data_IF_146643895751
#
_entry.id   IF_146643895751
#
_cell.length_a   1.000
_cell.length_b   1.000
_cell.length_c   1.000
_cell.angle_alpha   90.00
_cell.angle_beta   90.00
_cell.angle_gamma   90.00
#
_symmetry.space_group_name_H-M   'P 1'
#
loop_
_entity.id
_entity.type
_entity.pdbx_description
1 polymer ?
#
# COMPACT_ATOMS: atom_id res chain seq x y z
N UNK A 1 -12.82 8.81 -16.34
CA UNK A 1 -11.54 8.56 -15.70
C UNK A 1 -11.19 7.50 -14.15
N UNK A 2 -12.10 6.85 -14.29
CA UNK A 2 -12.52 6.10 -13.35
C UNK A 2 -10.58 4.96 -12.92
N UNK A 3 -10.43 4.85 -11.33
CA UNK A 3 -9.21 4.38 -11.20
C UNK A 3 -8.16 5.53 -10.32
N UNK A 4 -8.61 7.13 -11.13
CA UNK A 4 -7.64 8.17 -11.11
C UNK A 4 -7.78 8.61 -9.50
N UNK A 5 -6.94 8.94 -9.01
CA UNK A 5 -6.72 9.58 -7.76
C UNK A 5 -7.60 10.68 -7.67
N UNK A 6 -8.45 11.53 -8.59
CA UNK A 6 -9.18 12.47 -9.01
C UNK A 6 -10.80 12.07 -9.08
N UNK A 7 -10.34 10.80 -9.34
CA UNK A 7 -11.97 9.95 -9.27
C UNK A 7 -12.02 9.60 -7.84
N UNK A 8 -10.53 9.12 -7.12
CA UNK A 8 -11.44 8.93 -6.28
C UNK A 8 -11.31 9.79 -4.60
N UNK A 9 -10.89 11.35 -5.16
CA UNK A 9 -11.38 12.31 -4.11
C UNK A 9 -12.55 12.78 -4.48
N UNK A 10 -13.40 12.19 -5.74
CA UNK A 10 -14.57 12.86 -5.88
C UNK A 10 -15.54 11.97 -5.25
N UNK A 11 -14.85 10.28 -5.51
CA UNK A 11 -16.03 9.68 -4.86
C UNK A 11 -16.40 10.21 -3.37
N UNK A 12 -15.16 10.52 -2.55
CA UNK A 12 -15.05 10.64 -1.32
C UNK A 12 -15.38 11.60 -1.00
N UNK A 13 -15.40 12.58 -2.05
CA UNK A 13 -15.86 14.20 -1.37
C UNK A 13 -14.46 14.92 -0.89
N UNK A 14 -13.28 14.30 -1.10
CA UNK A 14 -11.94 15.01 -0.43
C UNK A 14 -11.37 16.21 -1.58
N UNK A 15 -10.78 17.21 -0.45
CA UNK A 15 -10.24 18.40 -1.67
C UNK A 15 -8.96 18.10 -1.50
N UNK A 16 -8.68 18.49 -3.07
CA UNK A 16 -7.27 18.13 -3.49
C UNK A 16 -6.42 19.60 -3.22
N UNK A 17 -5.15 18.66 -3.11
CA UNK A 17 -3.80 20.01 -3.08
C UNK A 17 -3.16 19.23 -3.89
N UNK A 18 -2.79 20.02 -5.41
CA UNK A 18 -2.02 19.93 -6.46
C UNK A 18 -0.42 19.97 -6.44
N UNK A 19 0.04 19.21 -6.46
CA UNK A 19 1.83 19.55 -6.06
C UNK A 19 2.14 19.42 -7.71
N UNK A 20 2.73 20.41 -8.49
CA UNK A 20 3.31 20.91 -9.50
C UNK A 20 4.43 20.92 -9.73
N UNK A 21 5.30 20.31 -10.61
CA UNK A 21 6.54 20.17 -10.79
C UNK A 21 6.91 21.50 -11.50
N UNK A 22 7.49 22.57 -11.03
CA UNK A 22 7.45 24.29 -11.79
C UNK A 22 9.25 24.24 -11.91
N UNK A 23 10.01 23.25 -11.78
CA UNK A 23 11.46 23.08 -12.55
C UNK A 23 11.66 24.00 -13.84
N UNK A 24 12.58 25.08 -13.67
CA UNK A 24 11.82 25.95 -15.11
C UNK A 24 11.26 26.41 -15.79
N UNK A 25 9.95 26.80 -14.71
CA UNK A 25 8.92 27.24 -15.20
C UNK A 25 8.67 28.53 -14.75
N UNK A 26 9.20 29.59 -15.48
CA UNK A 26 8.30 30.97 -15.30
C UNK A 26 6.85 30.83 -15.18
N UNK A 27 6.53 31.98 -15.81
CA UNK A 27 4.73 32.21 -15.22
C UNK A 27 3.86 31.33 -16.43
N UNK A 28 4.89 30.69 -16.99
CA UNK A 28 3.90 28.99 -17.59
C UNK A 28 3.46 28.34 -16.55
N UNK A 29 3.86 28.28 -15.37
CA UNK A 29 3.16 27.55 -14.40
C UNK A 29 1.46 27.81 -14.13
N UNK A 30 1.48 28.74 -14.83
CA UNK A 30 -0.29 29.25 -13.98
C UNK A 30 -0.90 28.96 -15.57
N UNK A 31 -0.43 28.79 -16.29
CA UNK A 31 -0.96 28.06 -17.30
C UNK A 31 -1.41 26.65 -17.30
N UNK A 32 -0.62 26.03 -16.61
CA UNK A 32 -0.39 24.49 -16.33
C UNK A 32 -1.29 24.26 -15.01
N UNK A 33 -1.25 25.10 -14.03
CA UNK A 33 -2.21 25.24 -12.93
C UNK A 33 -3.88 25.49 -13.53
N UNK A 34 -3.88 26.33 -14.29
CA UNK A 34 -5.33 26.91 -14.77
C UNK A 34 -5.50 25.41 -15.88
N UNK A 35 -4.72 25.20 -16.63
CA UNK A 35 -5.36 23.68 -17.54
C UNK A 35 -5.41 22.57 -16.57
N UNK A 36 -4.70 21.90 -15.42
CA UNK A 36 -6.14 21.27 -14.23
C UNK A 36 -6.99 21.44 -13.92
N UNK A 37 -7.12 23.03 -13.47
CA UNK A 37 -8.26 23.24 -13.25
C UNK A 37 -9.46 23.36 -13.74
N UNK A 38 -9.24 23.11 -15.35
CA UNK A 38 -10.24 23.35 -16.22
C UNK A 38 -10.86 21.99 -16.50
N UNK A 39 -10.05 21.36 -16.06
CA UNK A 39 -10.40 19.49 -15.78
C UNK A 39 -11.13 19.41 -15.08
N UNK A 40 -10.82 19.96 -13.68
CA UNK A 40 -11.01 20.47 -12.07
C UNK A 40 -13.26 20.53 -12.06
N UNK A 41 -13.65 19.44 -13.12
CA UNK A 41 -15.08 20.24 -12.95
C UNK A 41 -16.24 19.93 -11.59
N UNK A 42 -15.56 19.59 -10.74
CA UNK A 42 -16.37 19.29 -9.06
C UNK A 42 -15.62 19.86 -8.19
N UNK A 43 -14.52 21.07 -8.78
CA UNK A 43 -13.95 21.90 -8.12
C UNK A 43 -13.38 21.32 -6.90
N UNK A 44 -12.72 20.33 -7.19
CA UNK A 44 -12.11 19.72 -5.76
C UNK A 44 -10.62 19.82 -5.14
N UNK A 45 -10.04 21.16 -6.56
CA UNK A 45 -8.71 21.40 -6.12
C UNK A 45 -8.60 22.57 -5.22
N UNK A 46 -8.23 22.95 -4.68
CA UNK A 46 -7.95 24.03 -3.23
C UNK A 46 -6.77 24.55 -3.00
N UNK A 47 -5.92 23.80 -3.31
CA UNK A 47 -4.45 24.10 -3.26
C UNK A 47 -3.30 24.40 -3.84
N UNK A 48 -2.36 24.64 -3.68
CA UNK A 48 -1.63 24.47 -5.14
C UNK A 48 -0.08 24.42 -4.35
N UNK A 49 0.75 23.19 -4.43
CA UNK A 49 2.37 23.77 -4.17
C UNK A 49 3.18 23.53 -5.50
N UNK A 50 4.07 24.61 -5.26
CA UNK A 50 5.55 24.10 -6.17
C UNK A 50 6.40 23.72 -6.22
N UNK A 51 6.23 22.40 -6.55
CA UNK A 51 8.24 21.42 -6.30
C UNK A 51 9.16 22.02 -7.04
N UNK A 52 10.09 21.85 -6.69
CA UNK A 52 12.17 22.25 -7.50
C UNK A 52 11.59 23.94 -7.86
N UNK A 53 11.36 24.64 -6.81
CA UNK A 53 10.85 25.95 -6.58
C UNK A 53 11.75 27.16 -6.03
N UNK A 54 12.52 27.90 -6.36
CA UNK A 54 13.23 28.84 -5.77
C UNK A 54 12.24 29.63 -4.45
N UNK A 55 12.67 30.02 -3.60
CA UNK A 55 11.27 30.74 -2.45
C UNK A 55 11.36 32.70 -3.27
N UNK A 56 12.59 32.93 -3.78
CA UNK A 56 12.69 34.28 -4.47
C UNK A 56 11.53 34.01 -5.63
N UNK A 57 11.46 32.96 -6.23
CA UNK A 57 11.07 33.11 -6.99
C UNK A 57 9.39 32.93 -7.11
N UNK A 58 9.21 32.45 -5.80
CA UNK A 58 7.38 31.75 -5.67
C UNK A 58 7.08 33.01 -4.63
N UNK A 59 7.94 34.07 -4.46
CA UNK A 59 7.01 35.61 -3.96
C UNK A 59 6.57 36.09 -4.87
N UNK A 60 7.11 35.95 -6.34
CA UNK A 60 6.69 36.85 -7.45
C UNK A 60 5.41 36.14 -8.27
N UNK A 61 5.61 34.62 -8.27
CA UNK A 61 4.18 33.56 -8.90
C UNK A 61 3.28 34.02 -7.78
N UNK A 62 3.64 33.41 -6.20
CA UNK A 62 2.03 33.52 -5.69
C UNK A 62 1.19 34.55 -5.63
N UNK A 63 1.19 35.99 -6.17
CA UNK A 63 0.27 36.80 -6.16
C UNK A 63 -0.21 36.87 -7.74
N UNK A 64 0.07 36.25 -8.31
CA UNK A 64 -0.58 35.98 -10.02
C UNK A 64 -1.11 34.87 -9.65
N UNK A 65 -0.80 33.71 -9.03
CA UNK A 65 -1.76 33.10 -8.81
C UNK A 65 -3.07 33.13 -8.34
N UNK A 66 -2.96 33.27 -7.13
CA UNK A 66 -4.18 34.08 -6.04
C UNK A 66 -4.47 35.10 -6.59
N UNK A 67 -4.28 35.93 -7.59
CA UNK A 67 -5.22 36.39 -8.51
C UNK A 67 -5.82 36.18 -9.43
N UNK A 68 -5.01 35.44 -10.30
CA UNK A 68 -5.54 34.79 -11.79
C UNK A 68 -6.28 33.62 -11.02
N UNK A 69 -5.80 32.80 -10.55
CA UNK A 69 -6.59 31.53 -10.61
C UNK A 69 -6.93 31.14 -8.80
N UNK A 70 -8.39 30.05 -9.10
CA UNK A 70 -9.56 30.25 -7.92
C UNK A 70 -8.99 28.89 -6.93
N UNK A 71 -7.62 29.06 -6.83
CA UNK A 71 -6.60 28.49 -5.84
C UNK A 71 -5.72 29.20 -4.64
N UNK A 72 -5.73 28.62 -3.62
CA UNK A 72 -4.87 28.74 -2.63
C UNK A 72 -3.24 28.47 -3.45
N UNK A 73 -1.86 29.44 -2.93
CA UNK A 73 -0.84 28.89 -3.26
C UNK A 73 -0.68 28.70 -1.80
N UNK A 74 0.01 27.56 -1.71
CA UNK A 74 0.18 26.85 -0.26
C UNK A 74 1.63 26.80 0.37
N UNK A 75 2.34 27.00 -0.83
CA UNK A 75 3.88 27.02 -1.09
C UNK A 75 4.67 26.63 -1.89
N UNK A 76 5.88 26.36 -1.58
CA UNK A 76 6.77 26.00 -2.26
C UNK A 76 8.03 24.62 -1.76
N UNK A 77 8.65 23.75 -2.62
CA UNK A 77 9.23 23.07 -2.44
C UNK A 77 10.74 23.17 -3.36
N UNK A 78 11.75 23.84 -2.44
CA UNK A 78 12.79 23.77 -3.28
C UNK A 78 13.57 22.69 -3.74
N UNK A 79 14.48 23.14 -5.05
CA UNK A 79 15.16 21.60 -5.68
C UNK A 79 16.38 21.02 -4.67
N UNK A 80 16.03 19.95 -3.74
CA UNK A 80 16.96 19.02 -3.14
C UNK A 80 17.78 18.02 -3.22
N UNK A 81 18.87 18.20 -4.35
CA UNK A 81 19.39 16.95 -4.68
C UNK A 81 19.22 16.03 -3.58
N UNK A 82 19.76 16.22 -2.76
CA UNK A 82 20.12 15.27 -1.98
C UNK A 82 19.07 14.61 -0.65
N UNK A 83 17.81 14.75 -1.03
CA UNK A 83 16.66 14.42 -0.63
C UNK A 83 15.94 13.39 -1.73
N UNK A 84 17.11 12.89 -2.81
CA UNK A 84 16.45 11.97 -3.48
C UNK A 84 16.24 10.74 -3.22
N UNK A 85 15.21 10.45 -3.11
CA UNK A 85 14.80 8.84 -2.40
C UNK A 85 15.43 7.75 -3.74
N UNK A 86 16.08 7.42 -3.89
CA UNK A 86 16.81 6.54 -4.77
C UNK A 86 15.69 5.54 -5.08
N UNK A 87 14.93 5.83 -6.76
CA UNK A 87 13.74 4.59 -7.09
C UNK A 87 14.88 3.51 -7.95
N UNK A 88 14.44 2.27 -7.01
CA UNK A 88 14.40 1.34 -6.84
C UNK A 88 13.90 -0.09 -8.11
N UNK A 89 14.48 -0.35 -8.52
CA UNK A 89 12.55 -1.50 -9.46
C UNK A 89 11.48 -0.49 -9.70
N UNK A 90 10.73 -1.12 -8.63
CA UNK A 90 9.16 -0.41 -8.29
C UNK A 90 9.40 0.72 -7.85
N UNK A 91 10.17 1.59 -7.72
CA UNK A 91 10.31 2.42 -6.37
C UNK A 91 10.27 2.44 -5.23
N UNK A 92 10.26 0.91 -4.90
CA UNK A 92 10.42 0.72 -3.25
C UNK A 92 12.16 0.44 -2.82
N UNK A 93 11.91 1.20 -0.92
CA UNK A 93 13.14 1.16 -0.83
C UNK A 93 12.94 0.32 0.59
N UNK A 94 14.59 -0.67 0.38
CA UNK A 94 14.47 -2.01 1.39
C UNK A 94 14.42 -1.17 2.79
N UNK A 95 13.77 -2.58 3.67
CA UNK A 95 14.01 -1.86 5.62
C UNK A 95 14.92 -2.14 5.64
N UNK A 96 16.16 -2.27 5.43
CA UNK A 96 17.59 -2.15 5.74
C UNK A 96 18.11 -0.95 5.62
N UNK A 97 17.42 -0.26 4.80
CA UNK A 97 17.97 1.04 4.18
C UNK A 97 17.17 2.11 5.56
N UNK A 98 15.94 1.57 6.01
CA UNK A 98 14.84 2.44 6.58
C UNK A 98 15.73 3.71 7.72
N UNK A 99 17.34 3.64 8.38
CA UNK A 99 17.41 5.04 9.50
C UNK A 99 17.83 5.87 8.47
N UNK A 100 18.40 5.64 7.14
CA UNK A 100 18.84 6.68 6.49
C UNK A 100 17.43 7.09 5.88
N UNK A 101 16.60 6.39 5.29
CA UNK A 101 15.52 7.44 4.80
C UNK A 101 14.52 7.78 5.65
N UNK A 102 14.61 7.21 6.84
CA UNK A 102 14.06 8.10 7.89
C UNK A 102 14.61 9.78 8.41
N UNK A 103 15.97 9.54 8.20
CA UNK A 103 16.34 10.71 8.71
C UNK A 103 16.06 11.71 7.53
N UNK A 104 16.14 11.16 5.80
CA UNK A 104 15.59 12.19 5.37
C UNK A 104 14.64 12.30 5.23
N UNK A 105 13.62 11.70 5.46
CA UNK A 105 11.70 12.36 5.61
C UNK A 105 11.99 13.56 6.84
N UNK A 106 12.69 13.07 8.01
CA UNK A 106 12.79 14.33 9.17
C UNK A 106 13.45 15.50 7.81
N UNK A 107 14.67 15.71 7.58
CA UNK A 107 15.26 16.36 7.61
C UNK A 107 13.90 17.30 6.25
N UNK A 108 13.49 16.27 5.17
CA UNK A 108 12.56 16.90 4.54
C UNK A 108 11.39 17.81 4.90
N UNK A 109 10.86 17.40 5.90
CA UNK A 109 9.31 17.29 6.95
C UNK A 109 9.64 18.85 7.58
N UNK A 110 11.02 18.91 7.86
CA UNK A 110 11.85 20.08 8.57
C UNK A 110 11.95 21.34 7.64
N UNK A 111 12.50 20.63 6.46
CA UNK A 111 12.02 21.88 5.14
C UNK A 111 10.89 21.92 5.14
N UNK A 112 9.68 21.11 4.13
CA UNK A 112 8.17 21.68 4.31
C UNK A 112 7.59 22.48 5.42
N UNK A 113 8.19 21.93 6.57
CA UNK A 113 7.25 23.54 7.69
C UNK A 113 7.82 24.39 7.03
N UNK A 114 8.97 25.04 7.19
CA UNK A 114 9.33 26.33 6.52
C UNK A 114 8.78 27.50 5.06
N UNK A 115 8.48 26.33 4.71
CA UNK A 115 8.04 26.68 2.93
C UNK A 115 6.77 26.34 2.34
N UNK A 116 6.11 25.59 3.30
CA UNK A 116 4.70 25.43 2.58
C UNK A 116 3.75 25.31 4.05
N UNK A 117 2.33 26.30 4.09
CA UNK A 117 1.77 26.30 4.74
C UNK A 117 0.55 25.04 5.06
N UNK A 118 1.43 24.76 6.77
CA UNK A 118 0.45 23.40 6.99
C UNK A 118 -0.69 23.47 7.21
N UNK A 119 -0.94 24.81 7.71
CA UNK A 119 -1.95 25.55 8.65
C UNK A 119 -3.35 25.53 7.86
N UNK A 120 -3.03 25.88 6.50
CA UNK A 120 -4.19 26.04 5.29
C UNK A 120 -4.58 24.66 5.00
N UNK A 121 -3.14 23.69 4.53
CA UNK A 121 -3.92 21.96 4.04
C UNK A 121 -4.75 21.63 5.22
N UNK A 122 -4.50 21.98 6.42
CA UNK A 122 -5.51 21.47 7.39
C UNK A 122 -6.73 21.98 7.16
N UNK A 123 -6.86 23.72 7.34
CA UNK A 123 -8.01 24.07 7.01
C UNK A 123 -8.76 23.45 5.62
N UNK A 124 -8.35 22.93 4.22
CA UNK A 124 -8.48 22.55 3.21
C UNK A 124 -9.25 20.98 3.44
N UNK A 125 -8.09 19.98 4.46
CA UNK A 125 -8.69 19.11 4.91
C UNK A 125 -10.10 18.94 5.74
N UNK A 126 -10.37 19.86 6.15
CA UNK A 126 -11.00 20.33 7.45
C UNK A 126 -12.90 20.30 6.72
N UNK A 127 -12.63 20.95 5.24
CA UNK A 127 -13.54 20.91 4.42
C UNK A 127 -14.34 19.18 3.48
N UNK A 128 -13.01 18.55 4.44
CA UNK A 128 -13.80 16.89 3.49
C UNK A 128 -15.14 16.76 3.90
N UNK A 129 -15.43 15.62 3.41
CA UNK A 129 -16.72 15.35 3.69
C UNK A 129 -17.23 14.19 4.77
N UNK A 130 -17.62 14.01 5.60
CA UNK A 130 -17.46 12.86 6.52
C UNK A 130 -17.78 11.37 5.82
N UNK A 131 -17.11 10.99 6.23
CA UNK A 131 -17.31 9.69 5.72
C UNK A 131 -18.09 8.68 6.17
N UNK A 132 -19.08 7.85 5.81
CA UNK A 132 -20.07 6.79 6.64
C UNK A 132 -19.11 6.20 7.83
N UNK A 133 -19.54 6.25 8.66
CA UNK A 133 -18.88 5.43 9.64
C UNK A 133 -19.41 3.76 9.59
N UNK A 134 -18.59 2.95 9.42
CA UNK A 134 -19.11 1.22 8.98
C UNK A 134 -19.14 1.08 10.60
N UNK A 135 -20.63 0.50 10.01
CA UNK A 135 -21.20 -0.42 11.34
C UNK A 135 -20.36 -1.57 11.66
N UNK A 136 -19.67 -1.63 12.81
CA UNK A 136 -18.93 -3.07 13.59
C UNK A 136 -20.04 -4.43 13.29
N UNK A 137 -20.36 -4.34 11.80
CA UNK A 137 -21.41 -5.77 12.05
C UNK A 137 -21.60 -5.96 10.24
N UNK A 138 -21.14 -4.80 9.77
CA UNK A 138 -21.62 -5.22 7.90
C UNK A 138 -19.96 -5.83 7.70
N UNK A 139 -20.28 -7.32 7.61
CA UNK A 139 -19.56 -8.34 6.99
C UNK A 139 -19.86 -8.35 6.05
N UNK A 140 -20.84 -7.43 5.21
CA UNK A 140 -21.01 -7.49 3.74
C UNK A 140 -19.98 -6.52 2.98
N UNK A 141 -19.20 -6.19 3.29
CA UNK A 141 -18.57 -5.39 2.40
C UNK A 141 -18.46 -6.02 1.15
N UNK A 142 -19.96 -5.48 0.96
CA UNK A 142 -20.53 -5.41 -0.57
C UNK A 142 -20.39 -4.10 -0.73
N UNK A 143 -18.83 -4.00 -1.72
CA UNK A 143 -18.69 -2.31 -1.96
C UNK A 143 -19.39 -2.24 -3.39
N UNK A 144 -21.01 -1.46 -3.02
CA UNK A 144 -21.67 -0.91 -4.05
C UNK A 144 -21.42 0.00 -4.30
N UNK A 145 -19.84 0.10 -5.21
CA UNK A 145 -19.24 1.10 -6.30
C UNK A 145 -19.61 0.40 -7.67
N UNK A 146 -21.45 1.42 -7.70
CA UNK A 146 -21.95 1.22 -8.63
C UNK A 146 -20.96 1.58 -9.87
N UNK A 147 -20.49 0.49 -10.53
CA UNK A 147 -19.23 0.52 -11.91
C UNK A 147 -18.45 0.03 -12.33
N UNK A 148 -18.01 -1.04 -11.05
CA UNK A 148 -17.17 -2.27 -10.99
C UNK A 148 -17.89 -3.53 -11.40
N UNK A 149 -17.43 -4.05 -12.97
CA UNK A 149 -18.17 -5.24 -13.55
C UNK A 149 -17.99 -6.20 -12.76
N UNK A 150 -18.47 -6.97 -12.75
CA UNK A 150 -18.39 -8.63 -12.15
C UNK A 150 -17.23 -9.04 -12.14
N UNK A 151 -16.17 -9.28 -13.16
CA UNK A 151 -15.21 -9.59 -13.48
C UNK A 151 -14.07 -9.65 -12.59
N UNK A 152 -14.23 -8.54 -11.90
CA UNK A 152 -12.80 -8.20 -10.60
C UNK A 152 -13.14 -9.32 -9.28
N UNK A 153 -14.31 -9.30 -9.16
CA UNK A 153 -15.16 -9.60 -7.45
C UNK A 153 -14.22 -10.74 -7.67
N UNK A 154 -14.07 -11.98 -8.54
CA UNK A 154 -14.09 -13.20 -8.34
C UNK A 154 -12.95 -13.58 -8.18
N UNK A 155 -12.14 -12.82 -8.30
CA UNK A 155 -10.58 -12.99 -7.81
C UNK A 155 -10.11 -13.37 -5.82
N UNK A 156 -11.14 -12.04 -5.20
CA UNK A 156 -10.59 -11.61 -3.53
C UNK A 156 -11.33 -12.82 -3.28
N UNK A 157 -12.64 -12.92 -3.47
CA UNK A 157 -13.57 -13.82 -3.17
C UNK A 157 -12.87 -15.55 -3.06
N UNK A 158 -12.39 -15.48 -4.51
CA UNK A 158 -11.83 -17.02 -4.69
C UNK A 158 -10.87 -17.68 -3.83
N UNK A 159 -9.95 -16.53 -3.35
CA UNK A 159 -8.61 -16.29 -2.83
C UNK A 159 -9.47 -16.74 -0.83
N UNK A 160 -10.24 -16.27 -0.86
CA UNK A 160 -10.70 -16.19 0.69
C UNK A 160 -11.63 -17.52 0.62
N UNK A 161 -12.56 -17.78 -0.06
CA UNK A 161 -12.83 -18.66 0.01
C UNK A 161 -12.47 -20.30 -0.52
N UNK A 162 -11.26 -20.29 -1.20
CA UNK A 162 -10.81 -21.84 -1.35
C UNK A 162 -9.73 -22.11 0.04
N UNK A 163 -9.10 -20.42 1.02
CA UNK A 163 -9.01 -21.25 2.04
C UNK A 163 -9.47 -21.74 3.37
N UNK A 164 -10.67 -20.60 2.92
CA UNK A 164 -11.88 -21.01 4.15
C UNK A 164 -12.64 -22.65 3.57
N UNK A 165 -13.29 -22.62 2.81
CA UNK A 165 -13.54 -23.91 1.87
C UNK A 165 -12.61 -25.68 2.23
N UNK A 166 -10.82 -25.07 2.28
CA UNK A 166 -10.17 -26.57 2.28
C UNK A 166 -10.77 -26.40 4.01
N UNK A 167 -10.75 -26.14 5.20
CA UNK A 167 -11.00 -26.09 6.25
C UNK A 167 -11.89 -26.95 6.61
N UNK A 168 -13.15 -27.14 6.11
CA UNK A 168 -14.61 -26.88 6.53
C UNK A 168 -14.63 -28.77 6.43
N UNK A 169 -13.66 -29.77 6.46
CA UNK A 169 -13.94 -31.05 6.44
C UNK A 169 -14.61 -31.52 7.92
N UNK A 170 -15.15 -31.05 8.83
CA UNK A 170 -15.89 -31.26 9.84
C UNK A 170 -16.27 -30.63 10.96
N UNK A 171 -17.40 -29.91 11.05
CA UNK A 171 -18.27 -29.43 11.37
C UNK A 171 -19.17 -30.28 12.00
N UNK A 172 -19.26 -30.55 13.35
CA UNK A 172 -20.34 -31.11 13.90
C UNK A 172 -21.14 -29.87 15.12
N UNK A 173 -22.05 -29.82 15.41
CA UNK A 173 -22.86 -28.82 15.52
C UNK A 173 -22.40 -27.92 17.16
N UNK A 174 -23.15 -26.86 16.92
CA UNK A 174 -22.99 -25.55 17.84
C UNK A 174 -23.08 -26.09 19.40
N UNK A 175 -22.40 -25.05 20.37
CA UNK A 175 -22.33 -25.24 21.64
C UNK A 175 -21.71 -24.18 22.32
N UNK A 176 -23.02 -23.44 23.50
CA UNK A 176 -23.19 -22.21 23.68
C UNK A 176 -21.94 -21.38 24.24
N UNK A 177 -21.39 -20.49 24.03
CA UNK A 177 -20.57 -19.73 24.39
C UNK A 177 -20.87 -19.47 26.14
N UNK A 178 -19.40 -19.57 26.73
CA UNK A 178 -18.96 -19.64 28.09
C UNK A 178 -17.80 -18.89 28.06
N UNK A 179 -17.56 -17.21 28.79
CA UNK A 179 -16.41 -17.03 28.77
C UNK A 179 -15.75 -17.67 29.48
N UNK A 180 -14.35 -17.78 29.33
CA UNK A 180 -13.18 -18.56 30.38
C UNK A 180 -12.17 -18.04 29.35
N UNK A 181 -11.26 -17.14 29.52
CA UNK A 181 -9.45 -17.07 28.91
C UNK A 181 -9.02 -18.76 28.97
N UNK A 182 -8.78 -18.89 28.48
CA UNK A 182 -7.66 -20.07 28.49
C UNK A 182 -7.46 -20.56 26.78
N UNK A 183 -6.81 -19.93 25.97
CA UNK A 183 -5.79 -19.83 24.99
C UNK A 183 -5.89 -21.55 24.36
N UNK A 184 -6.78 -22.08 23.51
CA UNK A 184 -6.92 -23.35 23.14
C UNK A 184 -8.16 -22.98 22.16
N UNK A 185 -7.99 -22.39 20.80
CA UNK A 185 -8.48 -21.97 19.80
C UNK A 185 -7.51 -23.37 18.75
N UNK A 186 -7.67 -24.57 18.63
CA UNK A 186 -6.92 -25.70 17.89
C UNK A 186 -7.65 -25.79 16.69
N UNK A 187 -8.37 -25.26 16.09
CA UNK A 187 -9.18 -25.20 15.23
C UNK A 187 -9.29 -24.00 13.97
N UNK A 188 -8.42 -22.91 14.69
CA UNK A 188 -7.99 -22.16 13.33
C UNK A 188 -7.01 -21.96 12.63
N UNK A 189 -7.46 -21.57 11.61
CA UNK A 189 -6.24 -22.16 10.48
C UNK A 189 -5.31 -21.13 10.40
N UNK A 190 -3.89 -21.85 10.41
CA UNK A 190 -2.65 -21.54 10.24
C UNK A 190 -2.12 -21.25 8.89
N UNK A 191 -2.27 -19.73 8.65
CA UNK A 191 -1.65 -19.17 7.37
C UNK A 191 -0.30 -18.88 7.76
N UNK A 192 0.96 -19.56 7.05
CA UNK A 192 2.26 -19.33 6.85
C UNK A 192 2.67 -17.84 5.82
N UNK A 193 2.94 -16.97 6.62
CA UNK A 193 3.24 -15.58 5.74
C UNK A 193 4.63 -15.68 5.40
N UNK A 194 5.33 -15.63 4.59
CA UNK A 194 6.94 -15.64 4.41
C UNK A 194 6.84 -13.93 4.84
N UNK A 195 7.74 -13.62 5.73
CA UNK A 195 8.32 -12.39 5.88
C UNK A 195 9.99 -12.70 6.06
N UNK A 196 10.88 -12.12 5.55
CA UNK A 196 12.46 -11.65 5.43
C UNK A 196 12.66 -10.25 4.42
N UNK A 197 14.04 -10.51 4.39
CA UNK A 197 14.58 -9.48 3.38
C UNK A 197 14.18 -9.69 1.94
N UNK A 198 14.03 -10.87 1.56
CA UNK A 198 13.57 -10.86 0.23
C UNK A 198 12.01 -10.65 0.17
N UNK A 199 11.27 -10.69 1.21
CA UNK A 199 9.94 -10.78 1.29
C UNK A 199 9.30 -10.01 1.87
N UNK A 200 8.81 -8.70 1.71
CA UNK A 200 8.62 -7.88 2.96
C UNK A 200 7.61 -6.64 2.41
N UNK A 201 7.26 -7.02 1.43
CA UNK A 201 5.62 -5.93 1.25
C UNK A 201 4.42 -6.63 1.16
N UNK A 202 4.05 -6.29 2.67
CA UNK A 202 2.60 -6.65 2.61
C UNK A 202 2.11 -5.15 3.13
N UNK A 203 0.70 -5.72 3.09
CA UNK A 203 -0.58 -4.28 3.83
C UNK A 203 -0.90 -5.17 4.80
N UNK A 204 -0.29 -4.19 5.85
CA UNK A 204 -0.91 -4.82 7.17
C UNK A 204 -2.27 -4.53 7.60
N UNK A 205 -3.09 -4.18 6.70
CA UNK A 205 -4.64 -4.27 6.81
C UNK A 205 -4.97 -5.53 6.31
N UNK A 206 -4.61 -5.78 5.04
CA UNK A 206 -5.02 -7.91 4.63
C UNK A 206 -4.54 -8.52 5.94
N UNK A 207 -3.05 -8.08 6.29
CA UNK A 207 -2.71 -9.29 7.19
C UNK A 207 -4.01 -9.25 8.41
N UNK A 208 -4.21 -8.51 9.31
CA UNK A 208 -5.13 -7.77 10.05
C UNK A 208 -6.58 -8.54 9.82
N UNK A 209 -7.08 -8.51 8.50
CA UNK A 209 -7.77 -9.14 7.89
C UNK A 209 -8.20 -10.62 7.95
N UNK A 210 -7.28 -10.87 8.04
CA UNK A 210 -6.86 -12.22 7.93
C UNK A 210 -7.32 -12.85 9.02
N UNK A 211 -6.54 -12.20 10.03
CA UNK A 211 -6.61 -12.29 11.77
C UNK A 211 -8.15 -12.12 12.25
N UNK A 212 -8.92 -11.24 11.97
CA UNK A 212 -9.82 -10.85 12.18
C UNK A 212 -11.22 -12.15 11.60
N UNK A 213 -11.04 -13.15 10.48
CA UNK A 213 -11.54 -13.88 9.79
C UNK A 213 -11.08 -15.12 10.85
N UNK A 214 -10.20 -15.32 11.47
CA UNK A 214 -10.06 -16.22 12.72
C UNK A 214 -9.06 -17.00 12.25
N UNK A 215 -7.74 -16.63 11.07
CA UNK A 215 -6.99 -16.93 10.98
C UNK A 215 -5.68 -16.77 11.95
N UNK A 216 -4.97 -17.78 12.04
CA UNK A 216 -3.23 -17.46 12.91
C UNK A 216 -2.34 -17.34 12.06
N UNK A 217 -1.80 -15.86 11.61
CA UNK A 217 -0.32 -15.81 11.21
C UNK A 217 0.51 -16.37 11.91
N UNK A 218 1.57 -16.75 11.28
CA UNK A 218 3.22 -17.45 10.92
C UNK A 218 3.90 -17.22 10.49
N UNK A 219 4.90 -16.41 11.03
CA UNK A 219 5.53 -15.93 9.75
C UNK A 219 6.94 -16.91 9.72
N UNK A 220 7.41 -17.14 8.74
CA UNK A 220 8.74 -17.76 8.60
C UNK A 220 9.73 -17.26 7.57
N UNK A 221 10.70 -17.43 7.13
CA UNK A 221 11.77 -16.85 6.29
C UNK A 221 12.19 -17.56 5.22
N UNK A 222 11.68 -17.24 3.82
CA UNK A 222 12.59 -18.12 2.73
C UNK A 222 14.42 -17.94 2.87
N UNK A 223 14.40 -17.21 3.31
CA UNK A 223 16.19 -16.83 2.91
C UNK A 223 16.95 -17.74 4.51
N UNK A 224 16.21 -17.61 5.68
CA UNK A 224 16.64 -18.31 6.90
C UNK A 224 16.16 -19.40 7.74
N UNK A 225 14.77 -20.22 7.59
CA UNK A 225 14.41 -20.74 8.37
C UNK A 225 14.78 -22.03 6.79
N UNK A 226 14.81 -23.16 7.82
CA UNK A 226 14.57 -24.60 7.10
C UNK A 226 13.31 -25.31 6.66
N UNK A 227 12.14 -24.83 7.23
CA UNK A 227 11.13 -25.80 7.52
C UNK A 227 9.75 -24.76 7.59
N UNK A 228 8.49 -24.54 7.14
CA UNK A 228 7.16 -24.57 7.18
C UNK A 228 6.79 -24.68 8.55
N UNK A 229 6.18 -23.28 9.03
CA UNK A 229 5.37 -23.07 10.68
C UNK A 229 4.53 -24.60 10.22
N UNK A 230 4.98 -25.60 11.64
CA UNK A 230 4.05 -27.07 11.75
C UNK A 230 2.55 -26.49 11.68
N UNK A 231 1.97 -27.40 10.94
CA UNK A 231 0.79 -27.67 11.23
C UNK A 231 0.02 -26.22 10.21
N UNK A 232 0.69 -25.96 9.22
CA UNK A 232 0.28 -24.78 8.38
C UNK A 232 -0.90 -25.66 7.15
N UNK A 233 -1.60 -24.29 7.45
CA UNK A 233 -3.22 -24.68 6.43
C UNK A 233 -2.88 -24.17 5.37
N UNK A 234 -2.29 -22.69 4.66
CA UNK A 234 -1.98 -21.87 3.86
C UNK A 234 -1.04 -21.20 3.85
N UNK A 235 -0.59 -20.70 2.53
CA UNK A 235 1.02 -20.56 2.73
C UNK A 235 0.36 -19.37 1.64
N UNK A 236 1.33 -17.94 2.22
CA UNK A 236 0.84 -16.43 1.90
C UNK A 236 2.02 -16.11 1.50
N UNK A 237 2.61 -16.04 -0.01
CA UNK A 237 4.19 -15.19 -0.22
C UNK A 237 4.31 -14.07 -1.26
N UNK A 238 4.16 -13.03 -0.09
CA UNK A 238 3.81 -11.62 -0.68
C UNK A 238 5.23 -10.80 -1.20
N UNK A 239 5.12 -10.07 -1.86
CA UNK A 239 5.67 -9.01 -2.89
C UNK A 239 7.01 -8.62 -1.92
N UNK A 240 8.43 -8.56 -2.99
CA UNK A 240 9.35 -8.15 -2.51
C UNK A 240 10.57 -8.07 -3.53
N UNK A 241 12.18 -8.13 -3.05
CA UNK A 241 13.00 -8.51 -4.27
C UNK A 241 13.79 -9.89 -4.46
N UNK A 242 13.18 -11.01 -4.68
CA UNK A 242 13.77 -12.73 -4.43
C UNK A 242 15.34 -12.26 -5.30
N UNK A 243 14.66 -11.48 -6.20
CA UNK A 243 16.23 -11.21 -7.26
C UNK A 243 17.10 -10.78 -7.05
N UNK A 244 17.24 -10.11 -6.00
CA UNK A 244 18.62 -9.37 -4.73
C UNK A 244 19.24 -10.32 -3.54
N UNK A 245 19.10 -12.02 -3.64
CA UNK A 245 18.91 -13.18 -2.89
C UNK A 245 19.16 -14.02 -3.53
N UNK A 246 19.62 -14.22 -4.58
CA UNK A 246 19.25 -15.13 -5.28
C UNK A 246 20.04 -16.76 -4.90
N UNK A 247 21.12 -15.81 -4.88
CA UNK A 247 22.56 -17.20 -4.07
C UNK A 247 22.03 -17.18 -2.43
N UNK A 248 21.52 -16.81 -1.37
CA UNK A 248 20.55 -17.32 -0.55
C UNK A 248 19.52 -18.18 -0.80
N UNK A 249 18.91 -17.62 -1.68
CA UNK A 249 17.34 -18.80 -2.21
C UNK A 249 17.85 -20.68 -2.69
N UNK A 250 19.30 -19.95 -3.75
CA UNK A 250 19.47 -21.54 -3.88
C UNK A 250 19.54 -22.11 -3.14
N UNK A 251 20.42 -21.78 -2.35
CA UNK A 251 21.18 -22.29 -1.16
C UNK A 251 20.37 -22.95 -0.36
N UNK A 252 18.95 -22.56 0.11
CA UNK A 252 17.99 -22.70 0.78
C UNK A 252 16.67 -23.98 0.56
N UNK A 253 17.48 -24.90 -0.27
CA UNK A 253 16.90 -26.48 -0.84
C UNK A 253 15.79 -26.58 0.11
N UNK A 254 16.44 -27.02 1.08
CA UNK A 254 15.21 -27.62 2.63
C UNK A 254 13.68 -26.53 2.06
N UNK A 255 13.88 -25.42 2.50
CA UNK A 255 12.83 -24.49 2.47
C UNK A 255 12.18 -24.34 0.99
N UNK A 256 12.48 -24.58 0.04
CA UNK A 256 12.16 -25.26 -1.31
C UNK A 256 11.50 -26.37 -1.62
N UNK A 257 12.19 -27.46 -0.96
CA UNK A 257 11.38 -28.25 -0.74
C UNK A 257 9.74 -28.67 0.27
N UNK A 258 10.12 -28.12 1.12
CA UNK A 258 8.80 -27.86 1.80
C UNK A 258 7.76 -27.37 1.61
N UNK A 259 7.88 -26.02 0.68
CA UNK A 259 7.12 -25.55 -0.32
C UNK A 259 6.47 -26.00 -1.38
N UNK A 260 7.10 -26.51 -1.93
CA UNK A 260 6.66 -27.65 -3.07
C UNK A 260 5.92 -29.15 -2.32
N UNK A 261 6.57 -29.86 -1.70
CA UNK A 261 5.96 -30.54 -1.03
C UNK A 261 4.18 -30.00 -0.68
N UNK A 262 4.24 -29.44 0.19
CA UNK A 262 3.14 -28.82 0.86
C UNK A 262 1.93 -28.46 0.12
N UNK A 263 2.71 -27.84 -1.28
CA UNK A 263 1.46 -27.32 -2.61
C UNK A 263 1.32 -28.90 -2.98
N UNK A 264 2.21 -29.48 -3.23
CA UNK A 264 1.62 -30.88 -4.07
C UNK A 264 0.74 -31.96 -2.98
N UNK A 265 0.45 -31.54 -1.88
CA UNK A 265 -0.02 -32.13 -0.94
C UNK A 265 -0.89 -31.56 -0.75
N UNK A 266 -1.43 -30.40 -1.78
CA UNK A 266 -2.85 -29.65 -1.34
C UNK A 266 -2.90 -28.17 -0.55
N UNK A 267 -2.03 -28.09 0.23
CA UNK A 267 -1.75 -26.87 1.09
C UNK A 267 -2.31 -25.53 0.24
N UNK A 268 -3.37 -24.90 0.42
CA UNK A 268 -3.10 -23.68 -0.66
C UNK A 268 -1.98 -22.26 -0.47
N UNK A 269 -1.59 -21.83 -1.76
CA UNK A 269 -0.24 -20.82 -1.93
C UNK A 269 -1.19 -20.04 -2.35
N UNK A 270 -0.72 -18.68 -1.82
CA UNK A 270 -1.56 -17.48 -2.79
C UNK A 270 -0.07 -16.64 -2.60
N UNK A 271 0.45 -16.43 -3.73
CA UNK A 271 1.96 -15.56 -4.23
C UNK A 271 1.77 -14.23 -5.23
N UNK A 272 1.99 -12.91 -4.85
CA UNK A 272 2.04 -11.93 -5.11
C UNK A 272 3.70 -11.43 -6.07
N UNK A 273 3.86 -10.57 -6.62
CA UNK A 273 4.89 -10.58 -6.98
C UNK A 273 6.11 -10.68 -6.93
N UNK A 274 7.38 -10.83 -6.17
CA UNK A 274 8.52 -11.21 -5.55
C UNK A 274 7.97 -13.01 -5.10
N UNK A 275 6.47 -12.68 -4.42
CA UNK A 275 6.62 -14.20 -3.96
C UNK A 275 5.93 -15.32 -5.46
N UNK A 276 4.96 -14.86 -5.96
CA UNK A 276 5.04 -15.61 -7.41
C UNK A 276 6.06 -15.88 -8.41
N UNK A 277 7.29 -14.97 -8.43
CA UNK A 277 8.51 -14.92 -9.02
C UNK A 277 9.52 -16.32 -8.50
N UNK A 278 9.55 -16.34 -6.94
CA UNK A 278 10.22 -17.26 -6.29
C UNK A 278 9.21 -18.80 -6.69
N UNK A 279 8.10 -18.74 -6.93
CA UNK A 279 7.38 -20.18 -7.30
C UNK A 279 7.94 -20.27 -8.82
N UNK A 280 8.55 -19.65 -9.57
CA UNK A 280 8.90 -20.56 -10.82
C UNK A 280 10.11 -21.13 -11.02
N UNK A 281 10.46 -22.12 -12.03
CA UNK A 281 11.63 -22.77 -11.97
C UNK A 281 13.16 -22.15 -11.93
N UNK A 282 13.02 -20.73 -12.62
CA UNK A 282 14.92 -20.36 -12.49
C UNK A 282 13.65 -18.81 -12.44
N UNK A 283 14.19 -17.96 -11.58
CA UNK A 283 14.82 -16.50 -11.82
C UNK A 283 16.29 -16.01 -11.83
N UNK A 284 16.49 -15.38 -12.86
CA UNK A 284 17.89 -14.76 -13.68
C UNK A 284 17.99 -13.61 -13.37
N UNK A 285 18.94 -12.85 -12.33
CA UNK A 285 19.18 -11.38 -12.61
C UNK A 285 19.59 -10.88 -13.79
N UNK A 286 19.51 -9.42 -13.97
CA UNK A 286 20.14 -8.66 -15.26
C UNK A 286 21.70 -8.96 -15.96
N UNK A 287 22.55 -9.23 -14.85
CA UNK A 287 23.95 -9.20 -15.23
C UNK A 287 24.64 -10.06 -16.03
#
# INVERSE_FOLDING_TARGET
>A
EEGSSYHLAKVTGTPIVLVVDAKGMGKSVLALIAGFLQYDTEKLIRGVILNRMSGAYFQTIRPLIEKELPVAALGYVPDQKHLELKSRHLGLVLPKEQEEVAQQIRDFAAELQKTVSIEKIREIAAEAAELPEMSKGDSDLRYHLEGFTEEKHVYMESVTDSIIESSDGGRTEAGELTDNDTDTDTDAPIIAVARDEAFCFYYEDNLRLLEEHGARLRYFSPLHDSRLPEGCDGILLGGGYPELHLQELEQNGSMRNEIRTAMEQGIPCVAECGGFMYLHETIEDQE
#
